data_IF_309509883467
#
_entry.id   IF_309509883467
#
_cell.length_a   1.000
_cell.length_b   1.000
_cell.length_c   1.000
_cell.angle_alpha   90.00
_cell.angle_beta   90.00
_cell.angle_gamma   90.00
#
_symmetry.space_group_name_H-M   'P 1'
#
loop_
_entity.id
_entity.type
_entity.pdbx_description
1 polymer ?
#
# COMPACT_ATOMS: atom_id res chain seq x y z
N UNK A 1 -1.62 -10.50 -2.47
CA UNK A 1 -2.59 -10.18 -2.19
C UNK A 1 -3.23 -9.09 -1.84
N UNK A 2 -4.48 -8.16 -1.76
CA UNK A 2 -5.32 -6.94 -1.75
C UNK A 2 -5.83 -6.75 -0.61
N UNK A 3 -5.21 -7.31 1.29
CA UNK A 3 -6.10 -7.05 2.23
C UNK A 3 -5.98 -4.80 2.30
N UNK A 4 -6.67 -4.39 2.97
CA UNK A 4 -7.02 -3.10 3.50
C UNK A 4 -6.31 -2.98 4.63
N UNK A 5 -5.87 -1.68 5.02
CA UNK A 5 -4.98 -0.97 5.81
C UNK A 5 -5.15 -1.33 7.15
N UNK A 6 -6.17 -1.61 7.96
CA UNK A 6 -6.51 -2.34 8.99
C UNK A 6 -5.97 -3.68 9.77
N UNK A 7 -6.36 -4.62 8.00
CA UNK A 7 -5.91 -5.54 8.42
C UNK A 7 -4.11 -6.30 8.52
N UNK A 8 -3.30 -5.34 7.73
CA UNK A 8 -1.99 -5.10 7.75
C UNK A 8 -1.01 -4.17 8.62
N UNK A 9 -1.27 -2.97 8.37
CA UNK A 9 -0.20 -1.72 8.83
C UNK A 9 -0.96 -1.33 10.16
N UNK A 10 -2.91 -1.66 10.31
CA UNK A 10 -3.60 -1.69 11.67
C UNK A 10 -3.26 -1.84 12.38
N UNK A 11 -2.35 -3.49 12.36
CA UNK A 11 -1.63 -4.08 13.41
C UNK A 11 -0.83 -3.08 14.15
N UNK A 12 0.05 -1.87 13.88
CA UNK A 12 0.72 -0.68 14.79
C UNK A 12 -0.23 -0.45 15.69
N UNK A 13 -1.38 0.09 15.73
CA UNK A 13 -2.25 0.50 16.37
C UNK A 13 -3.29 -0.67 17.49
N UNK A 14 -3.61 -1.23 16.94
CA UNK A 14 -3.82 -2.56 18.34
C UNK A 14 -4.18 -4.14 17.00
N UNK A 15 -3.77 -5.11 17.62
CA UNK A 15 -3.69 -6.00 17.45
C UNK A 15 -4.66 -7.56 17.92
N UNK A 16 -6.16 -7.31 16.99
CA UNK A 16 -6.84 -8.22 17.45
C UNK A 16 -8.89 -7.91 16.20
N UNK A 17 -9.15 -8.76 16.27
CA UNK A 17 -10.31 -8.83 15.07
C UNK A 17 -9.68 -8.67 13.67
N UNK A 18 -10.50 -7.53 13.59
CA UNK A 18 -9.50 -7.33 11.37
C UNK A 18 -8.16 -6.15 11.86
N UNK A 19 -7.69 -5.97 12.85
CA UNK A 19 -6.70 -5.55 13.25
C UNK A 19 -5.76 -6.13 12.96
N UNK A 20 -4.25 -6.15 11.87
CA UNK A 20 -3.28 -7.04 12.00
C UNK A 20 -3.58 -8.49 11.57
N UNK A 21 -4.97 -8.59 11.30
CA UNK A 21 -5.13 -10.04 10.92
C UNK A 21 -4.42 -11.15 9.86
N UNK A 22 -4.51 -10.03 9.19
CA UNK A 22 -3.30 -10.33 7.72
C UNK A 22 -2.15 -10.94 8.02
N UNK A 23 -1.69 -10.17 9.11
CA UNK A 23 0.33 -10.88 9.15
C UNK A 23 0.64 -11.61 9.19
N UNK A 24 -0.04 -12.63 9.97
CA UNK A 24 0.15 -14.24 10.11
C UNK A 24 -0.02 -14.95 8.68
N UNK A 25 -0.95 -14.32 7.85
CA UNK A 25 -1.21 -15.05 6.78
C UNK A 25 0.20 -14.66 5.41
N UNK A 26 0.54 -13.05 6.10
CA UNK A 26 1.64 -12.57 5.06
C UNK A 26 3.13 -13.46 5.42
N UNK A 27 3.16 -13.71 6.55
CA UNK A 27 4.10 -13.94 7.21
C UNK A 27 4.24 -15.82 6.82
N UNK A 28 3.33 -16.11 6.90
CA UNK A 28 3.83 -17.63 6.32
C UNK A 28 3.64 -17.68 4.65
N UNK A 29 3.54 -17.20 4.11
CA UNK A 29 3.69 -16.49 2.61
C UNK A 29 5.06 -16.14 2.23
N UNK A 30 6.11 -15.23 3.28
CA UNK A 30 7.23 -14.38 3.15
C UNK A 30 8.12 -15.64 3.73
N UNK A 31 7.93 -16.17 4.50
CA UNK A 31 8.60 -17.47 4.71
C UNK A 31 8.88 -19.24 4.27
N UNK A 32 7.42 -19.05 3.06
CA UNK A 32 7.84 -20.00 2.71
C UNK A 32 7.90 -19.79 0.94
N UNK A 33 8.59 -18.49 0.63
CA UNK A 33 8.92 -18.06 -0.81
C UNK A 33 7.92 -18.10 -1.38
N UNK A 34 6.14 -18.37 -1.48
CA UNK A 34 4.92 -17.84 -1.91
C UNK A 34 4.24 -16.33 -2.11
N UNK A 35 4.69 -15.52 -1.57
CA UNK A 35 4.49 -14.40 -1.10
C UNK A 35 5.16 -13.46 -2.57
N UNK A 36 4.94 -13.50 -3.75
CA UNK A 36 5.82 -12.29 -5.18
C UNK A 36 5.20 -11.06 -5.03
N UNK A 37 3.83 -11.06 -4.50
CA UNK A 37 3.66 -9.08 -3.63
C UNK A 37 2.43 -9.12 -2.97
N UNK A 38 2.76 -8.35 -2.01
CA UNK A 38 1.51 -7.49 -1.32
C UNK A 38 1.08 -6.42 -2.54
N UNK A 39 -0.21 -6.22 -2.70
CA UNK A 39 -1.09 -5.03 -3.28
C UNK A 39 -2.29 -4.41 -2.47
N UNK A 40 -1.88 -3.82 -0.83
CA UNK A 40 -2.58 -3.74 0.06
C UNK A 40 -3.31 -2.34 -0.66
N UNK A 41 -4.85 -2.26 0.03
CA UNK A 41 -5.46 -1.48 -0.69
C UNK A 41 -5.06 0.15 -0.12
N UNK A 42 -4.40 1.23 -0.45
CA UNK A 42 -4.04 2.33 0.43
C UNK A 42 -5.43 2.96 -0.23
N UNK A 43 -6.99 2.84 0.39
CA UNK A 43 -8.07 3.68 0.34
C UNK A 43 -8.98 3.04 1.10
N UNK A 44 -9.91 3.92 1.38
CA UNK A 44 -11.47 3.40 1.96
C UNK A 44 -11.14 3.59 3.90
N UNK A 45 -9.83 3.65 4.15
CA UNK A 45 -9.27 3.62 5.45
C UNK A 45 -8.53 4.63 5.36
N UNK A 46 -7.59 5.15 6.67
CA UNK A 46 -6.25 5.84 7.19
C UNK A 46 -5.31 4.99 6.42
N UNK A 47 -4.37 5.77 6.64
CA UNK A 47 -2.94 5.17 6.69
C UNK A 47 -2.36 5.07 7.97
N UNK A 48 -1.52 4.03 8.18
CA UNK A 48 -0.47 3.54 9.51
C UNK A 48 0.72 3.70 9.07
N UNK A 49 1.24 4.26 9.92
CA UNK A 49 3.10 3.74 10.47
C UNK A 49 3.19 2.47 11.23
N UNK A 50 4.43 2.63 11.75
CA UNK A 50 5.02 2.14 12.62
C UNK A 50 4.86 1.34 14.39
N UNK A 51 4.27 2.88 14.69
CA UNK A 51 4.60 3.48 15.73
C UNK A 51 2.97 3.95 16.16
N UNK A 52 1.89 3.38 15.83
CA UNK A 52 0.75 3.67 16.51
C UNK A 52 0.47 4.93 15.59
N UNK A 53 1.34 5.57 14.67
CA UNK A 53 0.81 6.98 13.87
C UNK A 53 -0.15 6.28 12.89
N UNK A 54 -1.44 7.44 12.50
CA UNK A 54 -1.90 7.90 11.62
C UNK A 54 -1.90 9.01 10.67
N UNK A 55 -2.19 8.89 9.54
CA UNK A 55 -1.87 9.69 8.29
C UNK A 55 -3.09 9.66 7.52
N UNK A 56 -4.01 10.67 6.91
CA UNK A 56 -4.64 11.19 6.38
C UNK A 56 -4.68 10.08 4.73
N UNK A 57 -5.34 9.14 4.48
CA UNK A 57 -5.61 8.96 3.35
C UNK A 57 -5.63 9.90 1.78
N UNK A 58 -5.22 9.13 0.64
CA UNK A 58 -4.50 10.51 -0.41
C UNK A 58 -3.70 11.43 -0.48
N UNK A 59 -2.83 10.71 0.75
CA UNK A 59 -1.24 12.01 0.69
C UNK A 59 0.06 10.98 0.87
N UNK A 60 0.63 11.60 0.33
CA UNK A 60 1.85 11.57 -0.23
C UNK A 60 3.00 11.08 1.12
N UNK A 61 2.78 11.82 2.16
CA UNK A 61 3.14 11.69 3.54
C UNK A 61 2.43 10.30 4.08
N UNK A 62 1.14 10.15 4.36
CA UNK A 62 1.04 8.49 4.72
C UNK A 62 1.32 7.57 4.02
N UNK A 63 1.19 7.83 2.39
CA UNK A 63 1.63 6.73 1.58
C UNK A 63 3.40 6.12 1.79
N UNK A 64 4.06 6.76 1.76
CA UNK A 64 5.64 6.92 2.45
C UNK A 64 5.83 6.52 3.25
N UNK A 65 4.87 6.64 4.89
CA UNK A 65 4.87 6.52 5.75
C UNK A 65 4.39 5.04 6.19
N UNK A 66 3.59 4.27 5.43
CA UNK A 66 2.97 2.92 5.48
C UNK A 66 3.62 2.19 4.59
N UNK A 67 3.89 2.48 3.83
CA UNK A 67 5.21 1.98 2.43
C UNK A 67 6.87 1.16 3.24
N UNK A 68 7.12 2.41 4.12
CA UNK A 68 8.34 2.55 4.77
C UNK A 68 7.93 1.68 6.33
N UNK A 69 7.40 1.35 6.69
CA UNK A 69 6.53 0.68 7.79
C UNK A 69 6.92 -0.36 7.58
N UNK A 70 6.21 -1.16 6.16
CA UNK A 70 6.29 -2.45 5.80
C UNK A 70 7.51 -3.07 5.02
N UNK A 71 8.48 -2.14 5.10
CA UNK A 71 9.80 -2.15 4.52
C UNK A 71 11.05 -2.24 5.71
N UNK A 72 10.62 -1.23 6.44
CA UNK A 72 11.32 -1.57 8.23
C UNK A 72 11.08 -2.41 8.62
N UNK A 73 9.88 -3.11 8.71
CA UNK A 73 9.33 -4.31 9.42
C UNK A 73 8.23 -3.57 10.54
N UNK A 74 7.04 -4.44 10.47
CA UNK A 74 5.99 -3.92 12.01
C UNK A 74 6.54 -5.11 12.71
N UNK A 75 5.93 -4.81 13.99
CA UNK A 75 6.43 -5.62 15.29
C UNK A 75 5.48 -5.45 15.67
N UNK A 76 4.72 -6.91 15.78
CA UNK A 76 3.12 -7.00 16.51
C UNK A 76 3.40 -8.38 17.85
N UNK A 77 2.99 -8.25 18.95
CA UNK A 77 3.48 -9.71 19.89
C UNK A 77 4.57 -9.81 20.03
N UNK A 78 5.38 -9.03 19.89
CA UNK A 78 6.97 -9.27 19.90
C UNK A 78 7.65 -9.98 18.51
N UNK A 79 6.65 -10.18 17.45
CA UNK A 79 6.96 -10.64 16.12
C UNK A 79 7.33 -9.51 15.25
N UNK A 80 8.57 -9.45 14.41
CA UNK A 80 8.42 -8.17 13.28
C UNK A 80 8.22 -8.87 11.81
N UNK A 81 7.64 -8.59 11.54
CA UNK A 81 6.65 -8.82 9.78
C UNK A 81 7.54 -7.71 9.11
N UNK A 82 8.61 -7.75 7.74
CA UNK A 82 9.02 -7.16 7.21
C UNK A 82 8.42 -7.19 5.38
N UNK A 83 8.02 -6.84 4.64
CA UNK A 83 8.07 -6.68 3.61
C UNK A 83 8.66 -6.32 2.62
N UNK A 84 9.43 -6.32 2.12
CA UNK A 84 10.68 -5.39 1.25
C UNK A 84 10.09 -5.00 -0.12
N UNK A 85 10.46 -3.61 -0.30
CA UNK A 85 10.05 -3.20 -1.22
C UNK A 85 9.67 -3.56 -2.89
N UNK A 86 10.34 -4.43 -2.90
CA UNK A 86 10.85 -5.52 -4.07
C UNK A 86 9.42 -6.50 -4.12
N UNK A 87 8.80 -6.78 -3.39
CA UNK A 87 7.27 -7.62 -2.97
C UNK A 87 6.24 -6.19 -2.41
N UNK A 88 6.72 -5.33 -2.75
CA UNK A 88 4.97 -4.53 -2.57
C UNK A 88 4.32 -3.39 -3.66
N UNK A 89 3.51 -3.84 -3.75
CA UNK A 89 2.75 -3.40 -4.81
C UNK A 89 1.09 -2.21 -4.55
N UNK A 90 1.80 -0.77 -3.63
CA UNK A 90 0.39 0.05 -3.19
C UNK A 90 -0.76 -0.02 -3.95
N UNK A 91 -1.70 -0.26 -3.49
CA UNK A 91 -3.17 -0.56 -4.33
C UNK A 91 -3.45 1.24 -4.16
N UNK A 92 -3.64 1.92 -5.25
CA UNK A 92 -4.22 3.15 -5.18
C UNK A 92 -5.84 3.17 -6.14
N UNK A 93 -6.66 4.25 -5.50
CA UNK A 93 -8.13 4.26 -6.55
C UNK A 93 -7.46 4.74 -7.99
N UNK A 94 -8.01 4.29 -9.29
CA UNK A 94 -7.65 5.17 -10.60
C UNK A 94 -8.46 6.65 -10.73
N UNK A 95 -9.40 6.71 -10.06
CA UNK A 95 -10.00 7.94 -9.97
C UNK A 95 -10.57 8.31 -8.85
N UNK A 96 -11.00 9.49 -8.67
CA UNK A 96 -12.30 9.71 -7.34
C UNK A 96 -13.48 8.99 -7.45
N UNK A 97 -14.00 8.28 -6.21
CA UNK A 97 -15.09 7.58 -6.37
C UNK A 97 -14.93 6.27 -5.07
N UNK A 98 -13.80 5.83 -4.55
CA UNK A 98 -13.54 5.23 -3.48
C UNK A 98 -13.87 6.31 -2.20
N UNK A 99 -14.45 5.30 -1.04
CA UNK A 99 -14.38 5.93 0.02
C UNK A 99 -12.94 6.95 1.04
N UNK A 100 -12.18 7.28 0.22
CA UNK A 100 -11.30 7.79 0.42
C UNK A 100 -9.74 7.53 -0.12
N UNK A 101 -8.40 7.98 0.00
CA UNK A 101 -7.50 7.43 -0.65
C UNK A 101 -7.19 7.89 -2.15
N UNK A 102 -7.98 8.67 -3.19
CA UNK A 102 -7.29 9.08 -4.34
C UNK A 102 -6.34 10.04 -4.44
N UNK A 103 -5.48 10.08 -5.20
CA UNK A 103 -4.46 10.48 -5.18
C UNK A 103 -4.23 11.20 -6.62
N UNK A 104 -4.35 12.51 -6.74
CA UNK A 104 -4.08 12.70 -8.68
C UNK A 104 -2.82 12.66 -8.90
N UNK A 105 -2.93 12.37 -10.56
CA UNK A 105 -1.39 11.90 -11.10
C UNK A 105 -0.09 12.63 -11.10
N UNK A 106 -0.29 13.72 -10.44
CA UNK A 106 0.83 14.55 -9.41
C UNK A 106 1.24 14.01 -8.56
N UNK A 107 0.59 13.76 -7.60
CA UNK A 107 0.73 12.99 -6.03
C UNK A 107 1.29 11.69 -6.45
N UNK A 108 0.89 10.84 -7.62
CA UNK A 108 1.21 9.55 -7.27
C UNK A 108 2.32 9.36 -7.98
N UNK A 109 2.59 10.23 -8.56
CA UNK A 109 3.87 10.11 -9.62
C UNK A 109 5.39 10.64 -8.39
N UNK A 110 5.29 11.52 -7.52
CA UNK A 110 6.01 11.82 -6.26
C UNK A 110 6.40 10.91 -5.52
N UNK A 111 4.82 10.61 -5.06
CA UNK A 111 4.90 9.23 -4.20
C UNK A 111 6.18 7.72 -4.93
N UNK A 112 5.85 7.88 -6.07
CA UNK A 112 6.70 6.61 -6.96
C UNK A 112 7.83 7.20 -7.04
N UNK A 113 8.50 8.35 -7.71
CA UNK A 113 9.36 8.76 -7.64
C UNK A 113 10.52 8.74 -6.07
N UNK A 114 9.59 8.34 -5.00
CA UNK A 114 10.48 8.66 -4.13
C UNK A 114 11.37 7.46 -3.81
N UNK A 115 10.54 6.27 -4.65
CA UNK A 115 11.27 5.34 -3.96
C UNK A 115 12.23 4.65 -4.94
N UNK A 116 12.09 5.73 -6.31
CA UNK A 116 13.40 5.62 -7.40
C UNK A 116 13.60 4.13 -7.86
N UNK A 117 12.60 3.25 -8.23
CA UNK A 117 12.73 2.01 -8.49
C UNK A 117 12.88 0.81 -7.59
N UNK A 118 12.55 1.39 -6.83
CA UNK A 118 12.51 -0.04 -5.51
C UNK A 118 11.26 -0.72 -5.60
N UNK A 119 10.23 -0.26 -5.58
CA UNK A 119 9.02 -0.74 -5.70
C UNK A 119 9.01 -1.56 -6.44
N UNK A 120 8.14 -2.64 -6.29
CA UNK A 120 8.12 -3.77 -7.74
C UNK A 120 6.66 -3.06 -8.25
N UNK A 121 5.71 -2.03 -8.13
CA UNK A 121 4.89 -1.59 -8.60
C UNK A 121 3.41 -1.01 -8.04
N UNK A 122 2.35 -0.35 -8.75
CA UNK A 122 1.47 -0.21 -7.88
C UNK A 122 0.48 -1.04 -8.57
N UNK A 123 -0.52 -0.86 -7.89
CA UNK A 123 -2.09 -1.61 -8.59
C UNK A 123 -3.82 -0.23 -8.41
N UNK A 124 -3.97 -0.58 -9.16
CA UNK A 124 -5.43 0.00 -9.00
C UNK A 124 -6.59 -0.52 -8.92
N UNK A 125 -7.19 0.14 -8.55
CA UNK A 125 -8.86 -0.02 -8.66
C UNK A 125 -9.58 0.94 -9.41
N UNK A 126 -9.75 0.97 -10.77
CA UNK A 126 -9.52 -0.41 -11.40
C UNK A 126 -9.14 0.10 -12.93
N UNK A 127 -8.95 -0.72 -13.60
CA UNK A 127 -9.06 -0.77 -15.56
C UNK A 127 -9.93 0.02 -15.83
N UNK A 128 -11.33 -0.39 -15.64
CA UNK A 128 -12.61 0.04 -16.42
C UNK A 128 -12.34 1.84 -15.43
N UNK A 129 -12.07 1.80 -14.40
CA UNK A 129 -12.36 3.15 -13.61
C UNK A 129 -10.96 4.09 -14.69
N UNK A 130 -9.47 3.60 -15.01
CA UNK A 130 -8.65 4.62 -15.52
C UNK A 130 -9.29 4.59 -17.01
N UNK A 131 -9.83 3.57 -17.52
CA UNK A 131 -10.69 3.80 -19.11
C UNK A 131 -11.68 4.74 -19.09
N UNK A 132 -12.10 4.76 -18.05
CA UNK A 132 -13.54 6.24 -17.74
C UNK A 132 -12.96 7.07 -17.70
N UNK A 133 -11.82 7.20 -17.24
CA UNK A 133 -10.49 8.31 -16.73
C UNK A 133 -9.80 8.80 -18.01
N UNK A 134 -9.87 8.27 -18.80
CA UNK A 134 -8.91 8.76 -20.63
C UNK A 134 -7.75 8.05 -19.59
N UNK A 135 -7.34 6.96 -18.95
CA UNK A 135 -6.36 6.08 -18.79
C UNK A 135 -4.86 7.29 -17.61
N UNK A 136 -5.49 8.16 -17.12
CA UNK A 136 -4.87 9.24 -16.27
C UNK A 136 -3.76 8.29 -15.18
N UNK A 137 -4.39 7.32 -14.56
CA UNK A 137 -3.14 6.81 -13.87
C UNK A 137 -2.15 5.92 -14.51
N UNK A 138 -2.63 5.04 -15.62
CA UNK A 138 -1.96 4.00 -16.49
C UNK A 138 -1.19 4.35 -17.04
N UNK A 139 -1.51 5.63 -17.61
CA UNK A 139 -0.95 6.86 -18.53
C UNK A 139 0.87 7.24 -17.92
N UNK A 140 0.67 7.68 -16.40
CA UNK A 140 1.52 8.33 -15.71
C UNK A 140 2.16 7.98 -15.26
N UNK A 141 1.76 6.32 -14.96
CA UNK A 141 3.25 5.27 -14.55
C UNK A 141 3.72 4.43 -15.92
N UNK A 142 2.89 4.82 -16.84
CA UNK A 142 3.85 4.03 -18.25
C UNK A 142 5.28 5.28 -18.58
N UNK A 143 5.24 6.27 -18.53
CA UNK A 143 6.57 7.68 -18.42
C UNK A 143 7.19 7.84 -17.12
N UNK A 144 7.06 6.70 -16.50
CA UNK A 144 7.95 6.44 -15.23
C UNK A 144 8.49 4.84 -15.20
N UNK A 145 7.56 3.83 -15.30
CA UNK A 145 8.73 2.42 -15.59
C UNK A 145 8.78 2.17 -17.13
N UNK A 146 9.86 2.54 -17.23
CA UNK A 146 10.97 2.41 -18.14
C UNK A 146 11.10 1.11 -18.87
#
# INVERSE_FOLDING_TARGET
MAPETPYVTGGSVTYGSIWGSYLPIIQKYIQNGRLWWLNMQYYNDDYYGCSGDSYAAGTVAGFIAQTDCLNAGLTVQGTTIKIPYDMQVPGLPAQNGAGGGYMNPSLVGQAWDHYNGALKGLMTWSINWDGAGNWTFGDNLLTRIG
#
